data_IF_317421591262
#
_entry.id   IF_317421591262
#
_cell.length_a   1.000
_cell.length_b   1.000
_cell.length_c   1.000
_cell.angle_alpha   90.00
_cell.angle_beta   90.00
_cell.angle_gamma   90.00
#
_symmetry.space_group_name_H-M   'P 1'
#
loop_
_entity.id
_entity.type
_entity.pdbx_description
1 polymer ?
#
# COMPACT_ATOMS: atom_id res chain seq x y z
N UNK A 1 0.30 9.21 -3.37
CA UNK A 1 0.07 8.23 -1.62
C UNK A 1 0.85 7.14 -1.27
N UNK A 2 0.53 6.09 -1.83
CA UNK A 2 0.63 4.62 -1.40
C UNK A 2 2.50 4.81 -1.45
N UNK A 3 2.94 5.20 -2.38
CA UNK A 3 4.52 5.25 -2.33
C UNK A 3 4.93 5.64 -1.16
N UNK A 4 4.64 6.87 -0.73
CA UNK A 4 5.48 7.80 0.56
C UNK A 4 4.61 6.54 1.60
N UNK A 5 3.87 6.61 1.75
CA UNK A 5 2.96 5.27 3.19
C UNK A 5 3.81 3.95 3.17
N UNK A 6 3.79 3.81 1.87
CA UNK A 6 4.92 2.33 2.32
C UNK A 6 6.31 2.45 2.12
N UNK A 7 7.15 4.06 2.10
CA UNK A 7 8.27 3.87 2.45
C UNK A 7 8.70 4.99 3.48
N UNK A 8 7.57 5.57 4.13
CA UNK A 8 7.70 5.73 5.59
C UNK A 8 7.75 4.34 6.43
N UNK A 9 6.56 3.08 6.07
CA UNK A 9 7.17 1.99 6.66
C UNK A 9 8.43 0.89 6.58
N UNK A 10 8.72 1.02 5.41
CA UNK A 10 10.28 0.97 5.15
C UNK A 10 10.91 1.59 5.72
N UNK A 11 10.96 2.55 6.22
CA UNK A 11 12.01 3.74 6.86
C UNK A 11 11.80 3.36 8.54
N UNK A 12 10.71 3.18 9.21
CA UNK A 12 10.48 3.09 9.97
C UNK A 12 11.03 1.62 11.10
N UNK A 13 10.83 0.41 9.65
CA UNK A 13 11.82 -0.69 10.03
C UNK A 13 13.09 -1.12 9.81
N UNK A 14 14.00 -0.08 8.93
CA UNK A 14 15.14 -0.60 9.13
C UNK A 14 15.78 -0.99 7.36
N UNK A 15 13.89 -0.75 6.47
CA UNK A 15 14.71 -1.85 4.89
C UNK A 15 14.33 -0.54 3.83
N UNK A 16 15.32 -1.16 2.93
CA UNK A 16 15.39 -0.19 1.74
C UNK A 16 14.02 -0.02 0.87
N UNK A 17 14.15 0.86 0.61
CA UNK A 17 12.54 1.64 -0.57
C UNK A 17 12.40 0.67 -1.43
N UNK A 18 11.37 0.66 -1.44
CA UNK A 18 11.15 -0.44 -3.14
C UNK A 18 10.52 0.37 -3.84
N UNK A 19 10.51 0.42 -5.48
CA UNK A 19 9.77 1.40 -6.38
C UNK A 19 8.53 0.97 -6.96
N UNK A 20 7.66 1.73 -7.46
CA UNK A 20 6.46 1.05 -7.66
C UNK A 20 6.56 0.34 -8.79
N UNK A 21 5.41 -0.73 -9.05
CA UNK A 21 4.96 -1.50 -10.85
C UNK A 21 4.45 -1.45 -11.69
N UNK A 22 4.52 -0.80 -12.94
CA UNK A 22 3.10 -0.09 -13.33
C UNK A 22 2.00 -1.28 -14.16
N UNK A 23 2.39 -2.39 -13.68
CA UNK A 23 1.73 -3.92 -14.03
C UNK A 23 1.34 -4.36 -12.85
N UNK A 24 1.15 -3.91 -11.74
CA UNK A 24 0.43 -4.42 -10.51
C UNK A 24 -0.97 -2.92 -10.53
N UNK A 25 -1.91 -3.69 -9.75
CA UNK A 25 -2.95 -2.76 -9.62
C UNK A 25 -2.83 -1.92 -8.83
N UNK A 26 -3.48 -0.95 -7.72
CA UNK A 26 -3.12 0.09 -6.93
C UNK A 26 -2.80 -0.41 -5.81
N UNK A 27 -3.79 -1.71 -5.42
CA UNK A 27 -3.81 -2.39 -3.69
C UNK A 27 -2.34 -3.34 -4.00
N UNK A 28 -2.26 -4.27 -5.31
CA UNK A 28 -1.26 -5.03 -5.49
C UNK A 28 0.28 -4.19 -5.18
N UNK A 29 0.61 -3.09 -5.78
CA UNK A 29 1.42 -2.93 -5.59
C UNK A 29 1.66 -2.04 -3.99
N UNK A 30 0.34 -1.50 -3.70
CA UNK A 30 1.19 -0.95 -1.92
C UNK A 30 1.09 -2.30 -1.45
N UNK A 31 0.93 -3.54 -1.15
CA UNK A 31 1.42 -4.38 -0.37
C UNK A 31 3.08 -4.99 -0.99
N UNK A 32 3.20 -4.73 -2.08
CA UNK A 32 4.58 -5.12 -2.72
C UNK A 32 5.41 -3.69 -2.26
N UNK A 33 4.92 -2.65 -2.50
CA UNK A 33 6.11 -1.25 -1.57
C UNK A 33 6.12 -1.50 -0.07
N UNK A 34 5.47 -1.91 0.44
CA UNK A 34 5.22 -2.73 2.09
C UNK A 34 6.31 -3.68 2.31
N UNK A 35 6.07 -4.81 1.74
CA UNK A 35 6.18 -6.22 2.58
C UNK A 35 7.33 -6.82 1.33
N UNK A 36 7.75 -6.22 -0.23
CA UNK A 36 8.80 -6.86 -0.54
C UNK A 36 10.25 -6.83 -0.03
N UNK A 37 11.00 -7.29 0.13
CA UNK A 37 12.18 -7.14 0.49
C UNK A 37 13.30 -7.83 -1.68
N UNK A 38 14.69 -6.87 -1.30
CA UNK A 38 15.23 -7.57 -2.41
C UNK A 38 15.93 -9.00 -2.47
N UNK A 39 16.03 -9.49 -0.98
CA UNK A 39 16.41 -10.89 -0.79
C UNK A 39 15.56 -12.11 -1.67
N UNK A 40 13.99 -11.54 -2.24
CA UNK A 40 13.64 -12.76 -2.66
C UNK A 40 12.43 -12.25 -2.95
N UNK A 41 11.83 -12.96 -4.62
CA UNK A 41 10.49 -12.41 -5.29
C UNK A 41 9.71 -12.06 -4.46
N UNK A 42 8.87 -11.00 -4.06
CA UNK A 42 7.50 -10.95 -3.21
C UNK A 42 6.09 -11.38 -4.44
N UNK A 43 5.92 -12.57 -3.78
CA UNK A 43 4.44 -13.24 -4.68
C UNK A 43 2.97 -12.30 -4.16
N UNK A 44 2.41 -11.63 -4.91
CA UNK A 44 1.57 -11.31 -4.44
C UNK A 44 0.38 -12.48 -3.99
N UNK A 45 -0.45 -11.96 -2.46
CA UNK A 45 -1.31 -13.13 -3.11
C UNK A 45 -2.47 -12.43 -2.99
N UNK A 46 -3.45 -13.17 -3.65
CA UNK A 46 -4.66 -12.68 -4.33
C UNK A 46 -6.14 -12.40 -3.26
N UNK A 47 -5.89 -12.93 -2.51
CA UNK A 47 -6.73 -13.00 -1.68
C UNK A 47 -6.39 -11.41 -0.74
N UNK A 48 -5.34 -11.18 -0.14
CA UNK A 48 -5.02 -10.30 0.51
C UNK A 48 -4.87 -8.73 -0.39
N UNK A 49 -4.67 -9.28 -1.67
CA UNK A 49 -4.73 -7.54 -2.86
C UNK A 49 -6.49 -7.27 -2.78
N UNK A 50 -7.13 -8.17 -2.98
CA UNK A 50 -8.25 -7.80 -2.77
C UNK A 50 -9.06 -7.40 -1.40
N UNK A 51 -9.04 -7.86 -0.26
CA UNK A 51 -9.29 -7.60 1.13
C UNK A 51 -8.73 -6.24 1.24
N UNK A 52 -7.35 -5.92 0.60
CA UNK A 52 -6.70 -4.20 0.63
C UNK A 52 -7.84 -3.00 0.14
N UNK A 53 -7.96 -3.29 -0.92
CA UNK A 53 -8.84 -2.82 -2.17
C UNK A 53 -10.27 -2.88 -1.62
N UNK A 54 -10.75 -3.66 -0.75
CA UNK A 54 -12.00 -3.16 0.11
C UNK A 54 -12.11 -2.39 1.45
N UNK A 55 -10.73 -2.19 1.76
CA UNK A 55 -10.09 -1.46 2.92
C UNK A 55 -10.03 -0.11 2.48
N UNK A 56 -9.80 0.10 0.99
CA UNK A 56 -9.33 1.44 0.70
C UNK A 56 -10.77 1.86 0.12
N UNK A 57 -11.52 1.14 -0.48
CA UNK A 57 -12.63 1.19 -1.25
C UNK A 57 -14.20 2.13 0.76
N UNK A 58 -13.42 0.90 1.49
CA UNK A 58 -14.62 1.71 2.88
C UNK A 58 -14.15 2.83 3.29
N UNK A 59 -13.15 3.19 3.13
CA UNK A 59 -12.42 4.34 3.37
C UNK A 59 -12.27 5.52 3.28
N UNK A 60 -12.76 5.01 1.36
CA UNK A 60 -12.82 6.10 1.05
C UNK A 60 -12.99 7.66 1.46
N UNK A 61 -13.81 7.52 1.99
CA UNK A 61 -14.47 9.32 2.22
C UNK A 61 -15.13 8.64 2.99
N UNK A 62 -15.82 9.88 4.43
CA UNK A 62 -16.75 9.82 4.93
C UNK A 62 -17.10 11.05 5.38
N UNK A 63 -18.26 11.92 4.15
CA UNK A 63 -18.51 12.65 3.83
C UNK A 63 -17.89 14.25 4.89
N UNK A 64 -18.53 14.95 5.90
CA UNK A 64 -18.36 16.13 6.95
C UNK A 64 -18.12 15.53 8.19
N UNK A 65 -16.53 14.64 8.27
CA UNK A 65 -15.65 14.48 9.14
C UNK A 65 -14.34 15.64 9.31
N UNK A 66 -14.29 15.77 10.49
CA UNK A 66 -13.20 16.86 10.66
C UNK A 66 -11.51 16.74 9.64
N UNK A 67 -11.44 15.87 9.08
CA UNK A 67 -10.43 15.68 7.89
C UNK A 67 -10.84 16.16 7.10
N UNK A 68 -11.91 15.90 6.33
CA UNK A 68 -12.31 16.26 4.95
C UNK A 68 -13.06 17.89 5.08
N UNK A 69 -13.24 18.49 6.40
CA UNK A 69 -13.49 19.63 6.44
C UNK A 69 -12.83 20.53 6.81
N UNK A 70 -11.41 20.12 7.01
CA UNK A 70 -9.78 20.90 7.50
C UNK A 70 -9.02 21.15 6.09
#
# INVERSE_FOLDING_TARGET
>A
MPTIAAMAYKYAIGQPFVYPRNDLSYSENFLRMCFAVPAEEYRINPVLARAMDRIFILHADHEQNASTST
#
